data_IF_230822192218
#
_entry.id   IF_230822192218
#
_cell.length_a   1.000
_cell.length_b   1.000
_cell.length_c   1.000
_cell.angle_alpha   90.00
_cell.angle_beta   90.00
_cell.angle_gamma   90.00
#
_symmetry.space_group_name_H-M   'P 1'
#
loop_
_entity.id
_entity.type
_entity.pdbx_description
1 polymer ?
#
# COMPACT_ATOMS: atom_id res chain seq x y z
N UNK A 1 -20.83 27.02 27.63
CA UNK A 1 -22.28 26.16 27.48
C UNK A 1 -22.52 25.67 26.89
N UNK A 2 -22.94 24.50 27.21
CA UNK A 2 -23.60 22.98 25.93
C UNK A 2 -24.46 23.83 24.81
N UNK A 3 -24.67 23.27 23.25
CA UNK A 3 -25.60 23.61 22.98
C UNK A 3 -27.44 23.03 23.30
N UNK A 4 -26.46 21.89 24.23
CA UNK A 4 -28.31 21.30 24.99
C UNK A 4 -28.55 22.29 25.93
N UNK A 5 -27.68 23.38 26.20
CA UNK A 5 -28.65 23.83 27.09
C UNK A 5 -29.09 24.77 27.06
N UNK A 6 -28.04 25.56 25.94
CA UNK A 6 -29.12 26.98 25.38
C UNK A 6 -30.35 27.03 24.28
N UNK A 7 -30.48 25.59 23.83
CA UNK A 7 -31.91 24.89 23.48
C UNK A 7 -32.33 25.06 24.18
N UNK A 8 -32.75 24.13 25.64
CA UNK A 8 -33.53 24.06 26.47
C UNK A 8 -33.92 25.36 26.84
N UNK A 9 -32.94 26.22 27.13
CA UNK A 9 -33.25 27.70 27.53
C UNK A 9 -34.23 28.47 26.77
N UNK A 10 -34.06 28.32 25.22
CA UNK A 10 -34.95 28.72 25.18
C UNK A 10 -35.93 28.78 24.50
N UNK A 11 -36.15 27.31 24.52
CA UNK A 11 -37.14 26.08 24.72
C UNK A 11 -38.38 26.58 25.93
N UNK A 12 -37.64 26.46 27.03
CA UNK A 12 -38.27 27.02 28.11
C UNK A 12 -39.25 28.91 28.73
N UNK A 13 -38.16 29.50 28.19
CA UNK A 13 -38.45 31.02 27.66
C UNK A 13 -39.73 31.08 26.97
N UNK A 14 -39.92 30.18 25.73
CA UNK A 14 -41.07 30.22 24.61
C UNK A 14 -42.45 29.70 25.84
N UNK A 15 -42.15 29.00 26.06
CA UNK A 15 -43.12 27.90 26.87
C UNK A 15 -43.57 28.64 28.11
N UNK A 16 -42.48 29.12 28.81
CA UNK A 16 -43.17 30.20 30.06
C UNK A 16 -43.91 31.67 29.53
N UNK A 17 -43.89 31.94 28.19
CA UNK A 17 -44.60 33.08 27.24
C UNK A 17 -45.73 32.59 26.56
N UNK A 18 -45.63 31.18 26.66
CA UNK A 18 -47.09 30.89 26.11
C UNK A 18 -48.06 30.47 26.80
N UNK A 19 -47.31 29.85 28.33
CA UNK A 19 -48.64 29.88 29.52
C UNK A 19 -48.92 30.87 30.18
N UNK A 20 -47.71 32.09 30.19
CA UNK A 20 -48.59 33.27 30.69
C UNK A 20 -50.17 33.85 30.02
N UNK A 21 -49.42 33.78 28.54
CA UNK A 21 -50.71 34.28 27.46
C UNK A 21 -51.58 33.51 27.84
N UNK A 22 -51.98 32.23 27.69
CA UNK A 22 -52.58 30.94 28.07
C UNK A 22 -53.27 31.41 29.88
N UNK A 23 -52.65 31.69 30.80
CA UNK A 23 -53.17 31.93 31.70
C UNK A 23 -53.82 33.52 32.00
N UNK A 24 -53.11 34.41 30.93
CA UNK A 24 -54.06 35.66 31.09
C UNK A 24 -55.53 35.44 29.64
N UNK A 25 -55.50 34.87 29.20
CA UNK A 25 -56.41 34.93 28.24
C UNK A 25 -57.70 33.38 28.85
N UNK A 26 -57.31 32.52 29.71
CA UNK A 26 -58.23 31.99 30.50
C UNK A 26 -58.77 32.81 31.26
N UNK A 27 -57.93 34.09 32.54
CA UNK A 27 -58.60 34.54 33.55
C UNK A 27 -59.11 35.70 32.50
N UNK A 28 -59.29 36.10 31.82
CA UNK A 28 -60.09 37.21 31.42
C UNK A 28 -61.64 36.28 30.40
N UNK A 29 -61.62 35.20 29.92
CA UNK A 29 -62.94 34.47 29.05
C UNK A 29 -63.17 34.57 29.81
N UNK A 30 -62.84 33.68 31.50
CA UNK A 30 -63.66 33.29 32.64
C UNK A 30 -65.02 34.35 32.98
N UNK A 31 -64.22 35.90 33.16
CA UNK A 31 -64.89 37.05 33.64
C UNK A 31 -66.10 37.25 32.57
N UNK A 32 -65.78 37.31 31.65
CA UNK A 32 -66.66 37.33 30.16
C UNK A 32 -67.54 36.90 30.25
N UNK A 33 -67.76 35.39 30.64
CA UNK A 33 -69.09 34.69 30.93
C UNK A 33 -70.19 35.22 31.73
N UNK A 34 -69.95 36.22 32.24
CA UNK A 34 -71.06 36.89 32.62
C UNK A 34 -71.40 37.99 31.99
N UNK A 35 -70.63 38.90 31.48
CA UNK A 35 -70.77 40.45 30.58
C UNK A 35 -72.12 40.26 29.89
N UNK A 36 -72.07 39.07 29.29
CA UNK A 36 -73.28 38.80 28.36
C UNK A 36 -74.70 38.69 28.51
N UNK A 37 -75.28 38.21 29.60
CA UNK A 37 -75.77 38.26 30.62
C UNK A 37 -76.46 39.54 30.81
N UNK A 38 -75.22 40.09 32.04
CA UNK A 38 -75.33 42.08 32.62
C UNK A 38 -75.84 42.33 31.80
N UNK A 39 -75.09 43.06 30.31
CA UNK A 39 -75.71 43.90 29.33
C UNK A 39 -76.79 43.26 29.26
N UNK A 40 -77.11 42.37 28.80
CA UNK A 40 -78.74 41.81 28.02
C UNK A 40 -79.70 42.23 29.80
N UNK A 41 -79.59 41.80 31.16
CA UNK A 41 -80.35 41.87 31.82
C UNK A 41 -80.41 43.69 31.84
N UNK A 42 -79.26 44.40 31.74
CA UNK A 42 -79.46 45.91 32.01
C UNK A 42 -80.33 46.89 30.65
N UNK A 43 -80.14 46.27 29.62
CA UNK A 43 -81.34 46.45 28.69
C UNK A 43 -82.56 46.26 28.82
N UNK A 44 -82.31 44.82 29.67
CA UNK A 44 -84.19 44.53 30.02
C UNK A 44 -84.78 45.39 30.58
N UNK A 45 -84.53 46.03 31.51
CA UNK A 45 -84.51 47.19 32.77
C UNK A 45 -85.15 48.01 31.94
N UNK A 46 -84.19 48.59 30.91
CA UNK A 46 -84.68 49.65 30.14
C UNK A 46 -86.13 49.63 29.36
N UNK A 47 -86.55 48.60 28.53
CA UNK A 47 -87.39 48.19 28.35
C UNK A 47 -88.71 48.13 29.33
N UNK A 48 -88.37 47.44 30.34
CA UNK A 48 -89.32 47.60 31.65
C UNK A 48 -89.98 48.94 32.06
N UNK A 49 -88.80 49.58 32.23
CA UNK A 49 -89.22 51.46 32.72
C UNK A 49 -89.99 52.31 31.93
N UNK A 50 -89.96 51.48 30.45
CA UNK A 50 -90.97 52.15 29.31
C UNK A 50 -92.33 51.41 29.35
N UNK A 51 -92.38 50.30 29.34
CA UNK A 51 -93.10 49.28 29.52
C UNK A 51 -94.26 49.44 31.23
N UNK A 52 -93.49 49.59 32.00
CA UNK A 52 -94.53 50.36 33.28
C UNK A 52 -94.96 51.55 32.93
N UNK A 53 -94.29 52.50 32.28
CA UNK A 53 -94.86 53.62 32.12
C UNK A 53 -96.15 53.60 31.16
N UNK A 54 -95.75 52.83 29.82
CA UNK A 54 -97.12 52.47 29.11
C UNK A 54 -98.03 52.18 29.70
N UNK A 55 -97.89 50.90 30.30
CA UNK A 55 -99.10 50.16 30.98
C UNK A 55 -99.62 51.18 31.75
N UNK A 56 -99.02 52.03 32.88
CA UNK A 56 -99.93 53.16 33.93
C UNK A 56 -100.52 53.76 32.91
N UNK A 57 -99.99 54.28 31.79
CA UNK A 57 -100.79 54.97 31.08
C UNK A 57 -101.96 55.00 30.32
N UNK A 58 -101.66 53.51 30.10
CA UNK A 58 -103.07 52.73 29.30
C UNK A 58 -103.77 52.91 30.37
N UNK A 59 -103.57 52.17 31.33
CA UNK A 59 -104.80 51.91 32.56
C UNK A 59 -105.21 53.21 33.01
N UNK A 60 -104.87 54.82 33.53
CA UNK A 60 -104.92 55.83 33.66
C UNK A 60 -106.41 56.20 32.62
N UNK A 61 -106.05 55.90 31.15
CA UNK A 61 -106.83 56.49 30.28
C UNK A 61 -108.31 55.50 30.23
N UNK A 62 -107.78 54.04 30.49
CA UNK A 62 -109.04 53.18 30.33
C UNK A 62 -110.07 53.24 31.72
N UNK A 63 -109.24 53.83 32.84
CA UNK A 63 -109.97 54.36 34.08
C UNK A 63 -110.62 55.23 33.76
N UNK A 64 -110.94 56.18 32.90
CA UNK A 64 -111.82 57.13 32.65
C UNK A 64 -112.80 56.61 31.62
N UNK A 65 -112.84 55.78 30.83
CA UNK A 65 -113.42 54.94 30.00
C UNK A 65 -114.25 53.72 30.77
N UNK A 66 -114.53 53.56 31.95
CA UNK A 66 -115.36 52.60 32.74
C UNK A 66 -114.53 50.87 32.51
N UNK A 67 -113.64 50.41 31.95
CA UNK A 67 -112.91 49.46 31.42
C UNK A 67 -111.71 48.69 32.04
N UNK A 68 -110.91 48.81 33.00
CA UNK A 68 -110.20 49.00 33.47
C UNK A 68 -110.31 47.26 34.21
N UNK A 69 -108.83 46.68 33.59
CA UNK A 69 -108.60 45.23 34.08
C UNK A 69 -107.95 44.91 35.61
N UNK A 70 -109.54 44.13 36.23
CA UNK A 70 -108.66 43.90 37.85
C UNK A 70 -107.14 42.90 38.11
N UNK A 71 -106.36 43.55 38.39
CA UNK A 71 -105.04 43.16 39.02
C UNK A 71 -103.99 43.71 37.98
N UNK A 72 -104.17 44.65 36.92
CA UNK A 72 -103.23 45.19 36.42
C UNK A 72 -102.36 46.22 37.44
N UNK A 73 -102.90 46.87 38.33
CA UNK A 73 -102.35 47.51 39.31
C UNK A 73 -101.37 46.81 40.32
N UNK A 74 -101.29 45.72 40.58
CA UNK A 74 -100.50 44.59 41.20
C UNK A 74 -99.67 44.21 40.55
N UNK A 75 -99.75 43.38 39.36
CA UNK A 75 -98.33 43.32 38.41
C UNK A 75 -97.45 43.90 37.78
N UNK A 76 -98.05 45.76 37.84
CA UNK A 76 -97.12 46.98 37.65
C UNK A 76 -96.40 46.74 39.09
N UNK A 77 -97.16 46.75 39.96
CA UNK A 77 -95.87 47.17 41.62
C UNK A 77 -95.04 46.04 41.67
N UNK A 78 -95.81 45.12 41.18
CA UNK A 78 -94.62 43.99 41.16
C UNK A 78 -93.40 43.64 40.30
N UNK A 79 -93.62 44.30 39.01
CA UNK A 79 -92.30 44.57 37.99
C UNK A 79 -91.70 46.14 38.40
N UNK A 80 -92.27 46.58 38.71
CA UNK A 80 -91.32 48.35 39.89
C UNK A 80 -90.26 47.33 40.67
N UNK A 81 -91.05 46.28 41.78
CA UNK A 81 -90.19 45.36 42.68
C UNK A 81 -88.95 44.75 42.40
N UNK A 82 -89.73 44.28 41.12
CA UNK A 82 -88.54 43.25 40.04
C UNK A 82 -87.42 44.35 39.63
N UNK A 83 -87.74 45.33 39.04
CA UNK A 83 -86.90 46.66 38.49
C UNK A 83 -86.01 46.93 39.79
N UNK A 84 -86.68 47.63 40.78
CA UNK A 84 -85.56 47.81 42.15
C UNK A 84 -84.34 47.01 42.39
N UNK A 85 -85.05 45.48 42.25
CA UNK A 85 -84.30 44.38 42.72
C UNK A 85 -83.14 43.90 41.81
N UNK A 86 -83.47 44.45 40.33
CA UNK A 86 -82.34 44.26 39.58
C UNK A 86 -81.61 44.61 39.22
N UNK A 87 -81.81 46.42 39.34
CA UNK A 87 -80.85 47.26 39.18
C UNK A 87 -80.30 47.44 40.75
N UNK A 88 -80.25 46.65 41.93
CA UNK A 88 -79.26 46.42 42.83
C UNK A 88 -78.37 45.47 42.72
N UNK A 89 -79.11 44.38 42.25
CA UNK A 89 -78.30 43.19 41.93
C UNK A 89 -77.07 43.67 40.60
N UNK A 90 -77.56 44.64 39.78
CA UNK A 90 -76.23 45.00 38.76
C UNK A 90 -75.26 45.50 39.36
N UNK A 91 -76.28 46.92 40.15
CA UNK A 91 -75.06 47.57 40.99
C UNK A 91 -73.89 47.11 41.88
N UNK A 92 -74.26 45.96 42.58
CA UNK A 92 -73.71 45.35 43.59
C UNK A 92 -73.24 43.76 43.78
N UNK A 93 -73.17 43.34 41.98
CA UNK A 93 -73.52 41.97 42.25
C UNK A 93 -74.38 41.04 43.35
N UNK A 94 -74.06 39.31 42.86
CA UNK A 94 -74.90 38.73 43.17
C UNK A 94 -75.27 37.58 42.73
N UNK A 95 -76.08 37.00 43.17
CA UNK A 95 -76.89 35.71 42.26
C UNK A 95 -78.37 36.11 41.60
N UNK A 96 -78.44 36.02 40.32
CA UNK A 96 -79.66 36.08 39.74
C UNK A 96 -80.28 35.00 39.77
N UNK A 97 -81.58 34.80 40.47
CA UNK A 97 -82.27 33.51 40.30
C UNK A 97 -83.67 33.52 39.44
N UNK A 98 -82.91 33.24 38.08
CA UNK A 98 -84.22 33.46 37.06
C UNK A 98 -84.62 31.75 36.55
N UNK A 99 -84.48 31.79 35.03
CA UNK A 99 -84.69 30.47 34.44
C UNK A 99 -83.64 29.67 34.95
N UNK A 100 -82.37 30.56 35.39
CA UNK A 100 -81.07 29.48 35.54
C UNK A 100 -80.19 30.59 36.52
N UNK A 101 -79.35 30.01 37.21
CA UNK A 101 -79.20 30.46 38.24
C UNK A 101 -77.53 31.07 37.88
N UNK A 102 -77.38 32.19 38.17
CA UNK A 102 -76.36 33.02 37.58
C UNK A 102 -75.37 33.77 38.74
N UNK A 103 -74.08 33.52 38.72
CA UNK A 103 -73.50 34.52 39.84
C UNK A 103 -73.19 36.28 38.57
N UNK A 104 -73.12 37.53 39.19
CA UNK A 104 -73.15 38.34 38.61
C UNK A 104 -72.14 39.23 39.26
N UNK A 105 -71.03 39.28 39.24
CA UNK A 105 -69.71 39.82 39.71
C UNK A 105 -70.16 41.43 39.82
N UNK A 106 -69.21 41.85 41.05
CA UNK A 106 -69.68 43.30 41.17
C UNK A 106 -69.36 44.11 40.01
N UNK A 107 -70.09 45.02 39.97
CA UNK A 107 -69.84 45.91 38.30
C UNK A 107 -68.51 46.98 38.77
N UNK A 108 -68.03 47.66 37.94
CA UNK A 108 -66.61 48.26 38.26
C UNK A 108 -67.32 49.52 38.74
N UNK A 109 -66.33 50.52 39.25
CA UNK A 109 -66.37 51.85 40.50
C UNK A 109 -67.76 52.78 39.44
N UNK A 110 -67.52 52.57 38.31
CA UNK A 110 -68.16 53.81 37.32
C UNK A 110 -69.29 53.16 37.29
N UNK A 111 -69.06 52.10 36.53
CA UNK A 111 -70.56 51.58 36.26
C UNK A 111 -71.29 51.52 37.08
N UNK A 112 -71.00 50.72 38.45
CA UNK A 112 -71.90 51.30 40.11
C UNK A 112 -72.20 52.41 39.88
N UNK A 113 -71.67 52.99 39.99
CA UNK A 113 -71.95 54.43 40.44
C UNK A 113 -73.05 55.18 39.78
N UNK A 114 -73.02 54.53 38.11
CA UNK A 114 -74.12 55.13 37.12
C UNK A 114 -75.19 54.26 37.38
N UNK A 115 -75.14 53.17 37.92
CA UNK A 115 -76.02 51.92 38.15
C UNK A 115 -76.86 52.43 39.27
N UNK A 116 -76.20 52.94 40.45
CA UNK A 116 -76.86 53.48 41.66
C UNK A 116 -77.41 54.68 41.26
N UNK A 117 -77.10 55.76 40.44
CA UNK A 117 -77.86 57.14 39.95
C UNK A 117 -79.23 56.63 39.31
N UNK A 118 -79.25 55.57 38.27
CA UNK A 118 -80.42 55.39 37.68
C UNK A 118 -81.45 54.25 38.86
N UNK A 119 -80.72 54.11 39.99
CA UNK A 119 -81.45 53.43 40.98
C UNK A 119 -81.97 54.39 41.78
N UNK A 120 -81.19 55.64 42.13
CA UNK A 120 -81.74 56.68 43.32
C UNK A 120 -83.16 57.41 42.09
N UNK A 121 -83.32 57.44 40.70
CA UNK A 121 -84.30 57.99 39.96
C UNK A 121 -85.49 56.66 39.65
N UNK A 122 -85.53 55.47 40.06
CA UNK A 122 -86.25 54.34 40.60
C UNK A 122 -87.55 54.86 41.35
N UNK A 123 -87.12 55.68 42.46
CA UNK A 123 -87.53 55.94 43.48
C UNK A 123 -89.05 57.20 43.18
N UNK A 124 -88.70 57.99 42.25
CA UNK A 124 -89.60 59.44 41.98
C UNK A 124 -90.26 58.84 41.03
N UNK A 125 -89.81 57.82 40.13
CA UNK A 125 -90.60 57.25 39.03
C UNK A 125 -91.81 56.31 39.72
N UNK A 126 -91.35 55.72 40.78
CA UNK A 126 -92.74 54.47 41.51
C UNK A 126 -93.37 55.75 41.96
N UNK A 127 -93.07 56.84 42.86
CA UNK A 127 -93.91 57.96 43.20
C UNK A 127 -94.73 57.94 42.47
N UNK A 128 -94.48 58.29 41.31
CA UNK A 128 -95.59 59.00 40.30
C UNK A 128 -96.46 57.80 39.29
N UNK A 129 -95.97 56.62 39.44
CA UNK A 129 -96.41 55.39 38.90
C UNK A 129 -97.75 54.99 40.26
N UNK A 130 -97.85 55.11 41.63
CA UNK A 130 -98.58 55.03 42.30
C UNK A 130 -99.66 56.35 42.53
N UNK A 131 -99.03 56.98 42.11
CA UNK A 131 -100.02 58.54 42.16
C UNK A 131 -101.24 58.15 41.27
N UNK A 132 -100.84 57.87 40.06
CA UNK A 132 -101.46 57.32 39.12
C UNK A 132 -102.62 56.55 39.28
N UNK A 133 -101.57 55.36 39.97
CA UNK A 133 -102.78 53.91 40.69
C UNK A 133 -104.04 54.24 41.68
N UNK A 134 -103.15 55.21 42.36
CA UNK A 134 -104.31 55.68 43.67
C UNK A 134 -105.19 56.47 42.91
N UNK A 135 -105.30 56.87 41.86
CA UNK A 135 -106.74 57.28 41.02
C UNK A 135 -106.04 59.05 41.76
N UNK A 136 -105.31 59.65 42.30
CA UNK A 136 -105.09 61.17 42.81
C UNK A 136 -105.37 62.20 42.00
N UNK A 137 -106.14 63.13 42.10
CA UNK A 137 -106.29 64.07 40.90
C UNK A 137 -105.40 65.37 40.65
N UNK A 138 -104.35 65.31 41.09
CA UNK A 138 -103.00 65.64 41.13
C UNK A 138 -102.13 64.91 39.80
N UNK A 139 -102.83 64.12 39.37
CA UNK A 139 -101.72 63.98 37.84
C UNK A 139 -101.56 64.62 36.94
N UNK A 140 -99.73 64.48 36.04
CA UNK A 140 -100.08 64.88 34.55
C UNK A 140 -99.01 64.02 34.52
N UNK A 141 -99.83 63.29 32.96
CA UNK A 141 -98.90 61.90 32.21
C UNK A 141 -97.50 62.53 31.72
N UNK A 142 -97.40 63.87 31.57
CA UNK A 142 -96.52 64.18 31.40
C UNK A 142 -95.07 64.12 32.74
N UNK A 143 -95.29 64.31 33.69
CA UNK A 143 -94.23 64.18 34.80
C UNK A 143 -93.67 62.23 34.46
N UNK A 144 -95.12 61.55 34.58
CA UNK A 144 -94.43 60.42 34.50
C UNK A 144 -93.94 59.81 33.52
N UNK A 145 -93.79 60.63 32.02
CA UNK A 145 -93.26 60.26 30.83
C UNK A 145 -91.79 60.91 31.19
N UNK A 146 -91.56 62.20 31.70
CA UNK A 146 -90.33 62.91 32.11
C UNK A 146 -89.68 61.68 32.92
N UNK A 147 -90.22 61.04 34.59
CA UNK A 147 -89.32 60.53 35.14
C UNK A 147 -89.20 59.36 34.95
N UNK A 148 -89.66 58.50 33.37
CA UNK A 148 -89.57 57.32 32.66
C UNK A 148 -88.10 57.23 32.18
N UNK A 149 -87.89 58.72 31.28
CA UNK A 149 -87.13 59.33 30.29
C UNK A 149 -85.53 59.41 31.34
N UNK A 150 -86.16 59.98 32.74
CA UNK A 150 -84.91 60.51 33.11
C UNK A 150 -84.24 58.92 33.50
N UNK A 151 -85.00 58.47 34.20
CA UNK A 151 -84.34 56.48 34.36
C UNK A 151 -83.88 55.43 33.02
N UNK A 152 -84.92 56.00 32.00
CA UNK A 152 -84.36 55.11 30.86
C UNK A 152 -82.90 56.23 30.30
N UNK A 153 -82.69 57.45 30.60
CA UNK A 153 -81.65 58.13 30.55
C UNK A 153 -80.40 57.54 31.19
N UNK A 154 -80.64 57.53 32.41
CA UNK A 154 -79.53 57.04 33.19
C UNK A 154 -78.81 55.62 33.20
N UNK A 155 -80.35 54.77 32.88
CA UNK A 155 -80.01 53.54 32.30
C UNK A 155 -79.18 52.87 31.07
N UNK A 156 -79.40 53.93 30.20
CA UNK A 156 -78.23 54.15 29.19
C UNK A 156 -77.16 54.53 29.27
N UNK A 157 -76.63 55.15 30.10
CA UNK A 157 -75.30 55.92 30.79
C UNK A 157 -74.99 54.97 31.06
N UNK A 158 -75.81 53.59 32.06
CA UNK A 158 -74.81 52.65 32.33
C UNK A 158 -74.45 51.16 31.78
N UNK A 159 -75.38 51.04 30.61
CA UNK A 159 -75.29 49.71 29.87
C UNK A 159 -74.33 50.52 28.78
N UNK A 160 -74.14 51.83 28.49
CA UNK A 160 -72.93 52.12 27.58
C UNK A 160 -71.98 51.81 28.29
N UNK A 161 -71.60 52.38 29.42
CA UNK A 161 -70.40 52.17 30.42
C UNK A 161 -69.99 50.29 30.55
N UNK A 162 -70.96 49.90 30.83
CA UNK A 162 -70.50 48.54 30.88
C UNK A 162 -70.34 47.91 29.43
N UNK A 163 -70.61 47.97 28.38
CA UNK A 163 -70.13 47.46 27.14
C UNK A 163 -68.91 48.41 27.10
N UNK A 164 -68.62 49.21 26.75
CA UNK A 164 -67.09 49.95 27.11
C UNK A 164 -66.05 49.39 27.97
N UNK A 165 -66.73 48.28 28.78
CA UNK A 165 -65.77 47.77 29.51
C UNK A 165 -65.17 46.54 29.08
N UNK A 166 -66.46 46.24 28.73
CA UNK A 166 -66.31 44.62 28.01
C UNK A 166 -65.43 44.73 26.72
N UNK A 167 -65.73 45.46 25.82
CA UNK A 167 -64.54 45.90 24.93
C UNK A 167 -63.49 46.44 25.15
N UNK A 168 -63.36 47.13 26.39
CA UNK A 168 -61.76 47.19 27.21
C UNK A 168 -60.84 46.04 27.51
N UNK A 169 -61.64 45.34 27.96
CA UNK A 169 -60.93 44.07 28.48
C UNK A 169 -60.76 43.18 26.77
N UNK A 170 -61.77 42.70 26.24
CA UNK A 170 -61.20 42.39 24.92
C UNK A 170 -59.93 43.40 24.01
N UNK A 171 -59.79 44.02 24.30
CA UNK A 171 -58.70 45.19 23.36
C UNK A 171 -57.55 45.15 24.15
N UNK A 172 -57.45 44.69 25.77
CA UNK A 172 -56.65 44.70 26.37
C UNK A 172 -56.00 42.90 26.17
N UNK A 173 -57.01 42.00 26.21
CA UNK A 173 -56.51 41.16 25.34
C UNK A 173 -55.90 40.61 24.20
N UNK A 174 -56.85 41.23 22.99
CA UNK A 174 -55.63 41.42 21.94
C UNK A 174 -54.17 42.03 21.99
N UNK A 175 -54.24 43.18 22.80
CA UNK A 175 -53.17 43.63 23.50
C UNK A 175 -51.80 43.05 24.05
N UNK A 176 -52.03 42.45 24.83
CA UNK A 176 -51.36 40.71 25.84
C UNK A 176 -51.20 39.90 24.57
N UNK A 177 -52.16 39.38 23.49
CA UNK A 177 -51.73 38.32 22.61
C UNK A 177 -50.78 38.91 21.16
N UNK A 178 -50.87 40.16 20.79
CA UNK A 178 -49.82 40.70 20.21
C UNK A 178 -48.46 40.84 20.72
N UNK A 179 -48.22 41.34 22.02
CA UNK A 179 -47.03 41.88 22.46
C UNK A 179 -46.51 40.33 22.63
N UNK A 180 -47.51 39.14 23.29
CA UNK A 180 -47.03 37.65 23.44
C UNK A 180 -46.11 37.33 22.12
N UNK A 181 -46.93 37.18 21.19
CA UNK A 181 -46.32 37.04 19.91
C UNK A 181 -45.63 37.36 18.93
N UNK A 182 -45.28 38.60 19.52
CA UNK A 182 -44.05 39.70 19.35
C UNK A 182 -42.96 38.98 20.11
N UNK A 183 -43.08 38.92 21.40
CA UNK A 183 -41.85 38.19 21.95
C UNK A 183 -41.79 36.82 21.67
N UNK A 184 -42.60 35.74 21.31
CA UNK A 184 -42.08 34.75 20.58
C UNK A 184 -41.76 34.79 19.26
N UNK A 185 -42.02 35.54 18.43
CA UNK A 185 -41.09 35.84 17.07
C UNK A 185 -39.79 36.26 17.78
N UNK A 186 -39.52 37.10 18.60
CA UNK A 186 -38.31 37.40 19.37
C UNK A 186 -37.19 36.49 18.82
N UNK A 187 -37.59 35.68 20.09
CA UNK A 187 -37.17 34.64 21.07
C UNK A 187 -37.10 33.52 19.72
N UNK A 188 -38.17 33.19 18.87
CA UNK A 188 -37.45 32.42 17.96
C UNK A 188 -36.39 32.86 17.21
N UNK A 189 -36.17 34.00 16.16
CA UNK A 189 -35.00 34.47 15.50
C UNK A 189 -33.73 34.47 16.57
N UNK A 190 -34.14 34.50 17.61
CA UNK A 190 -33.02 34.66 18.58
C UNK A 190 -32.01 32.94 18.68
N UNK A 191 -33.23 32.54 18.83
CA UNK A 191 -32.87 31.08 18.85
C UNK A 191 -32.54 29.93 17.48
N UNK A 192 -33.03 31.23 16.07
CA UNK A 192 -32.27 30.53 14.74
C UNK A 192 -31.41 31.30 14.64
N UNK A 193 -30.90 32.07 15.04
CA UNK A 193 -29.82 33.15 14.93
C UNK A 193 -28.49 32.31 15.68
N UNK A 194 -28.75 31.89 16.96
CA UNK A 194 -27.87 31.17 17.77
C UNK A 194 -27.55 30.23 17.16
N UNK A 195 -28.84 28.73 16.54
CA UNK A 195 -28.64 27.83 16.29
C UNK A 195 -27.15 27.83 14.79
N UNK A 196 -27.72 28.93 13.94
CA UNK A 196 -27.02 29.30 13.21
C UNK A 196 -25.03 29.26 13.02
N UNK A 197 -25.15 30.10 14.44
CA UNK A 197 -23.96 30.44 14.90
C UNK A 197 -23.21 29.67 15.40
N UNK A 198 -23.93 28.38 16.39
CA UNK A 198 -23.10 27.51 17.37
C UNK A 198 -23.22 25.86 16.81
N UNK A 199 -24.23 25.67 15.44
CA UNK A 199 -24.41 24.92 14.82
C UNK A 199 -24.04 24.61 13.73
N UNK A 200 -24.68 25.44 12.74
CA UNK A 200 -24.51 25.33 11.45
C UNK A 200 -23.20 25.83 11.01
N UNK A 201 -22.90 26.80 11.45
CA UNK A 201 -21.40 27.59 10.72
C UNK A 201 -20.34 26.59 10.93
N UNK A 202 -20.25 25.93 12.82
CA UNK A 202 -18.95 25.56 12.92
C UNK A 202 -19.24 23.66 12.30
N UNK A 203 -20.44 22.72 11.92
CA UNK A 203 -20.53 21.80 11.06
C UNK A 203 -20.00 22.43 9.74
N UNK A 204 -20.23 23.37 8.97
CA UNK A 204 -19.59 23.61 8.01
C UNK A 204 -18.54 23.84 7.74
N UNK A 205 -17.46 24.09 8.39
CA UNK A 205 -16.37 24.41 8.65
C UNK A 205 -15.84 23.05 8.82
N UNK A 206 -16.79 21.60 9.36
CA UNK A 206 -16.07 20.43 9.64
C UNK A 206 -16.22 19.50 8.44
N UNK A 207 -17.12 20.20 7.59
CA UNK A 207 -17.57 19.65 6.26
C UNK A 207 -16.66 20.30 5.26
N UNK A 208 -15.73 21.45 5.03
CA UNK A 208 -15.10 21.97 4.61
C UNK A 208 -13.84 21.30 4.76
N UNK A 209 -13.20 21.13 6.33
CA UNK A 209 -12.00 20.42 6.21
C UNK A 209 -11.98 19.20 5.90
N UNK A 210 -13.27 18.24 6.25
CA UNK A 210 -13.12 16.46 5.59
C UNK A 210 -13.20 16.24 4.09
N UNK A 211 -13.47 17.70 3.20
CA UNK A 211 -13.69 17.86 1.86
C UNK A 211 -12.16 18.28 1.34
N UNK A 212 -11.42 18.97 1.96
CA UNK A 212 -10.53 19.53 2.11
C UNK A 212 -9.08 17.96 1.89
N UNK A 213 -9.50 17.24 2.91
CA UNK A 213 -8.54 16.25 3.19
C UNK A 213 -9.01 15.04 2.25
N UNK A 214 -10.23 14.86 1.47
CA UNK A 214 -10.47 13.64 1.02
C UNK A 214 -10.19 14.23 -0.38
N UNK A 215 -9.64 15.64 -0.80
CA UNK A 215 -9.19 15.81 -2.16
C UNK A 215 -7.73 15.84 -2.11
N UNK A 216 -7.24 15.61 -0.63
CA UNK A 216 -5.57 15.53 -0.44
C UNK A 216 -5.16 16.32 -0.09
N UNK A 217 -5.78 17.40 0.75
CA UNK A 217 -4.74 18.50 1.23
C UNK A 217 -5.01 17.93 3.07
N UNK A 218 -4.33 17.06 3.25
CA UNK A 218 -3.60 16.59 4.58
C UNK A 218 -3.03 17.17 5.51
N UNK A 219 -2.64 18.60 4.95
CA UNK A 219 -2.43 20.06 5.86
C UNK A 219 -3.43 21.15 6.35
N UNK A 220 -4.17 20.97 5.64
CA UNK A 220 -5.51 21.48 6.16
C UNK A 220 -5.98 21.54 8.27
N UNK A 221 -6.27 22.69 8.06
CA UNK A 221 -6.38 22.54 9.78
C UNK A 221 -7.89 22.95 9.96
N UNK A 222 -8.64 22.23 10.63
CA UNK A 222 -10.11 22.87 10.88
C UNK A 222 -9.82 24.28 11.82
N UNK A 223 -9.47 25.15 11.56
CA UNK A 223 -9.87 26.52 12.14
C UNK A 223 -10.90 27.21 12.82
N UNK A 224 -10.63 28.24 13.59
CA UNK A 224 -11.69 28.81 14.57
C UNK A 224 -12.25 28.19 15.66
N UNK A 225 -13.43 28.64 16.58
CA UNK A 225 -13.96 28.36 17.52
C UNK A 225 -15.19 27.40 17.58
N UNK A 226 -15.30 26.12 18.20
CA UNK A 226 -16.14 25.13 18.52
C UNK A 226 -16.80 24.91 19.46
N UNK A 227 -18.23 25.33 19.48
CA UNK A 227 -19.04 25.01 20.98
C UNK A 227 -18.29 23.22 21.86
N UNK A 228 -18.36 22.98 22.96
CA UNK A 228 -17.51 21.80 23.44
C UNK A 228 -17.72 20.79 23.10
N UNK A 229 -19.20 20.18 22.43
CA UNK A 229 -19.51 19.11 22.22
C UNK A 229 -19.12 18.72 20.47
N UNK A 230 -18.94 20.33 19.59
CA UNK A 230 -18.37 20.04 18.34
C UNK A 230 -17.09 19.93 17.94
N UNK A 231 -16.20 21.06 19.47
CA UNK A 231 -14.79 20.33 19.72
C UNK A 231 -14.32 19.06 19.79
N UNK A 232 -15.23 18.02 20.29
CA UNK A 232 -14.55 16.73 20.21
C UNK A 232 -14.35 16.01 19.24
N UNK A 233 -15.59 16.42 18.49
CA UNK A 233 -15.87 16.06 17.04
C UNK A 233 -14.39 16.51 16.11
N UNK A 234 -14.04 17.84 16.27
CA UNK A 234 -13.24 18.46 15.71
C UNK A 234 -11.89 17.66 15.80
N UNK A 235 -11.59 17.11 17.07
CA UNK A 235 -10.01 16.94 17.27
C UNK A 235 -10.40 15.34 17.23
N UNK A 236 -11.63 14.44 17.11
CA UNK A 236 -11.38 13.00 16.37
C UNK A 236 -10.81 13.23 15.25
N UNK A 237 -11.24 13.91 14.18
CA UNK A 237 -11.34 14.43 12.82
C UNK A 237 -9.98 14.82 13.12
N UNK A 238 -8.95 16.05 13.46
CA UNK A 238 -7.88 15.98 13.25
C UNK A 238 -7.19 15.14 14.10
N UNK A 239 -7.23 13.79 14.68
CA UNK A 239 -6.31 12.90 15.07
C UNK A 239 -6.38 11.63 14.09
N UNK A 240 -7.30 11.46 13.62
CA UNK A 240 -7.67 10.48 12.19
C UNK A 240 -6.43 10.95 11.08
N UNK A 241 -6.92 12.41 10.84
CA UNK A 241 -6.16 13.26 9.51
C UNK A 241 -4.15 13.01 9.94
N UNK A 242 -4.33 13.14 11.22
CA UNK A 242 -2.62 12.79 11.72
C UNK A 242 -2.27 11.76 11.72
N UNK A 243 -2.99 10.34 11.95
CA UNK A 243 -2.68 8.81 11.55
C UNK A 243 -2.64 8.94 10.31
N UNK A 244 -3.38 9.34 9.11
CA UNK A 244 -3.38 9.06 7.87
C UNK A 244 -1.91 9.53 7.35
N UNK A 245 -1.70 10.83 7.83
CA UNK A 245 -0.61 11.46 7.78
C UNK A 245 0.58 10.46 7.79
N UNK A 246 0.65 10.47 8.92
CA UNK A 246 1.92 9.08 9.33
C UNK A 246 1.46 7.91 8.44
N UNK A 247 0.96 7.18 8.40
CA UNK A 247 0.59 5.86 7.46
C UNK A 247 0.98 5.88 6.19
N UNK A 248 0.87 7.44 5.67
CA UNK A 248 1.00 7.84 3.87
C UNK A 248 2.65 8.07 4.31
N UNK A 249 3.44 8.76 4.97
CA UNK A 249 4.70 8.74 5.19
C UNK A 249 5.46 7.75 5.32
N UNK A 250 4.61 6.60 5.83
CA UNK A 250 5.37 5.12 6.31
C UNK A 250 5.35 4.63 4.97
N UNK A 251 3.94 4.45 4.24
CA UNK A 251 4.31 3.59 2.84
C UNK A 251 4.74 4.34 1.74
N UNK A 252 5.34 6.05 1.82
CA UNK A 252 5.99 6.90 0.80
C UNK A 252 7.73 6.29 0.99
N UNK A 253 7.77 6.13 2.29
CA UNK A 253 9.55 5.85 2.93
C UNK A 253 9.50 4.38 2.53
N UNK A 254 8.83 3.48 2.60
CA UNK A 254 8.43 1.93 2.18
C UNK A 254 8.29 2.01 0.60
N UNK A 255 8.34 2.47 0.32
CA UNK A 255 7.77 2.84 -1.35
C UNK A 255 9.73 3.16 -2.00
N UNK A 256 9.87 3.83 -1.12
CA UNK A 256 11.47 4.12 -1.40
C UNK A 256 12.71 3.14 -1.24
N UNK A 257 12.23 2.45 -0.14
CA UNK A 257 12.99 1.24 0.25
C UNK A 257 13.13 0.39 -1.13
N UNK A 258 11.41 0.02 -1.51
CA UNK A 258 11.62 -0.96 -2.28
C UNK A 258 12.19 -0.64 -3.75
N UNK A 259 12.37 0.40 -3.90
CA UNK A 259 12.87 1.03 -5.30
C UNK A 259 14.27 0.98 -5.40
N UNK A 260 14.86 0.91 -4.26
CA UNK A 260 15.90 0.64 -3.92
C UNK A 260 16.30 -0.60 -3.79
N UNK A 261 15.71 -1.93 -3.37
CA UNK A 261 15.88 -3.00 -3.33
C UNK A 261 15.46 -3.61 -4.75
N UNK A 262 14.58 -2.98 -5.28
CA UNK A 262 14.59 -3.27 -7.06
C UNK A 262 15.62 -3.31 -7.91
N UNK A 263 16.38 -1.90 -7.36
CA UNK A 263 17.53 -1.72 -8.05
C UNK A 263 18.48 -2.70 -7.85
N UNK A 264 18.87 -2.98 -6.63
CA UNK A 264 19.79 -3.90 -6.18
C UNK A 264 19.43 -4.97 -6.72
N UNK A 265 18.48 -5.67 -6.88
CA UNK A 265 17.74 -7.31 -7.51
C UNK A 265 18.38 -7.37 -8.95
N UNK A 266 18.19 -5.89 -9.68
CA UNK A 266 18.25 -5.59 -11.27
C UNK A 266 19.75 -5.90 -11.29
N UNK A 267 20.85 -5.30 -10.54
CA UNK A 267 22.42 -5.14 -10.36
C UNK A 267 22.22 -6.76 -10.39
N UNK A 268 21.65 -7.44 -8.97
CA UNK A 268 22.27 -8.83 -8.74
C UNK A 268 22.35 -9.41 -9.89
N UNK A 269 21.27 -9.48 -10.71
CA UNK A 269 20.50 -10.41 -11.86
C UNK A 269 21.08 -10.52 -13.12
N UNK A 270 21.83 -8.96 -13.25
CA UNK A 270 22.76 -8.65 -14.21
C UNK A 270 23.89 -9.15 -14.09
N UNK A 271 24.74 -9.32 -13.01
CA UNK A 271 26.08 -10.25 -12.60
C UNK A 271 25.75 -11.24 -12.22
N UNK A 272 24.86 -12.05 -12.37
CA UNK A 272 24.82 -13.80 -12.21
C UNK A 272 24.62 -14.21 -13.52
N UNK A 273 23.96 -13.50 -14.45
CA UNK A 273 24.14 -13.43 -16.11
C UNK A 273 25.39 -13.92 -16.39
N UNK A 274 26.34 -12.25 -16.26
CA UNK A 274 27.75 -11.85 -16.43
C UNK A 274 28.20 -13.84 -16.28
N UNK A 275 28.28 -13.88 -14.44
CA UNK A 275 28.92 -15.17 -14.45
C UNK A 275 28.34 -16.69 -15.25
N UNK A 276 27.27 -16.44 -15.60
CA UNK A 276 26.57 -18.15 -16.24
C UNK A 276 27.01 -18.07 -17.72
N UNK A 277 27.57 -16.87 -17.83
CA UNK A 277 28.43 -16.40 -19.72
C UNK A 277 29.50 -16.89 -19.43
N UNK A 278 30.40 -16.65 -18.30
CA UNK A 278 31.95 -16.85 -18.16
C UNK A 278 31.94 -18.45 -17.84
N UNK A 279 30.85 -18.90 -16.86
CA UNK A 279 31.06 -20.03 -16.64
C UNK A 279 30.72 -20.99 -18.04
N UNK A 280 29.74 -20.96 -18.89
CA UNK A 280 29.53 -21.50 -19.88
C UNK A 280 31.06 -21.40 -21.05
N UNK A 281 31.69 -20.28 -20.94
CA UNK A 281 32.48 -20.12 -21.67
C UNK A 281 34.03 -21.03 -21.26
N UNK A 282 33.79 -21.03 -19.95
CA UNK A 282 35.38 -22.01 -18.77
C UNK A 282 34.67 -23.85 -19.50
N UNK A 283 33.37 -24.07 -19.57
CA UNK A 283 32.73 -25.50 -20.03
C UNK A 283 33.56 -25.86 -21.36
N UNK A 284 33.04 -24.88 -22.47
CA UNK A 284 33.29 -24.68 -23.86
C UNK A 284 34.76 -25.45 -23.79
N UNK A 285 35.85 -24.44 -23.38
CA UNK A 285 37.55 -24.64 -23.10
C UNK A 285 37.74 -25.81 -22.51
N UNK A 286 37.34 -26.26 -21.55
CA UNK A 286 37.04 -27.64 -20.73
C UNK A 286 36.84 -28.45 -21.76
N UNK A 287 35.93 -28.64 -22.67
CA UNK A 287 35.67 -29.65 -23.71
C UNK A 287 36.38 -29.55 -24.88
N UNK A 288 37.23 -28.64 -25.46
CA UNK A 288 38.15 -28.62 -26.21
C UNK A 288 39.25 -29.14 -25.73
N UNK A 289 39.88 -28.63 -24.67
CA UNK A 289 41.02 -29.43 -24.00
C UNK A 289 40.41 -30.95 -23.79
N UNK A 290 39.58 -31.46 -23.07
CA UNK A 290 39.71 -33.26 -23.19
C UNK A 290 39.27 -33.81 -24.61
N UNK A 291 38.72 -33.14 -25.72
CA UNK A 291 39.10 -33.28 -27.16
C UNK A 291 40.15 -33.48 -27.30
N UNK A 292 41.06 -32.43 -27.19
CA UNK A 292 42.84 -32.77 -27.34
C UNK A 292 43.55 -33.46 -26.71
N UNK A 293 43.08 -33.67 -25.33
CA UNK A 293 43.55 -34.70 -24.63
C UNK A 293 43.42 -36.29 -24.90
N UNK A 294 42.58 -36.43 -25.37
CA UNK A 294 42.13 -37.56 -26.15
C UNK A 294 42.76 -37.72 -27.74
N UNK A 295 42.54 -36.95 -28.07
CA UNK A 295 43.63 -37.04 -29.73
C UNK A 295 44.68 -37.22 -29.31
N UNK A 296 45.40 -36.70 -27.84
CA UNK A 296 47.46 -36.97 -27.72
C UNK A 296 47.03 -38.50 -27.47
N UNK A 297 46.60 -38.59 -26.23
CA UNK A 297 46.12 -40.25 -26.08
C UNK A 297 45.99 -41.27 -26.91
N UNK A 298 45.31 -41.55 -28.21
CA UNK A 298 45.21 -41.80 -29.44
C UNK A 298 46.53 -42.28 -29.95
N UNK A 299 47.18 -40.71 -30.18
CA UNK A 299 48.56 -40.72 -31.12
C UNK A 299 49.39 -41.43 -30.24
N UNK A 300 49.83 -41.21 -29.09
CA UNK A 300 50.74 -42.06 -28.24
C UNK A 300 50.52 -44.09 -28.08
N UNK A 301 49.12 -43.98 -28.19
CA UNK A 301 49.03 -45.65 -28.44
C UNK A 301 49.16 -45.88 -29.75
N UNK A 302 48.86 -44.83 -30.85
CA UNK A 302 49.56 -45.53 -32.33
C UNK A 302 50.65 -45.37 -32.38
N UNK A 303 51.55 -44.95 -31.59
CA UNK A 303 52.96 -44.82 -32.33
C UNK A 303 53.76 -45.90 -30.95
N UNK A 304 53.23 -45.67 -29.96
CA UNK A 304 53.57 -47.19 -28.85
C UNK A 304 53.12 -48.70 -29.90
N UNK A 305 52.30 -48.30 -30.50
CA UNK A 305 51.94 -49.60 -31.41
C UNK A 305 53.07 -50.13 -32.79
N UNK A 306 53.29 -49.09 -32.72
CA UNK A 306 54.54 -48.69 -33.61
C UNK A 306 55.88 -48.94 -33.24
N UNK A 307 56.01 -48.60 -32.29
CA UNK A 307 57.55 -49.07 -31.44
C UNK A 307 57.45 -50.60 -31.32
N UNK A 308 56.59 -51.46 -30.92
CA UNK A 308 56.41 -52.72 -30.73
C UNK A 308 57.07 -53.30 -32.31
N UNK A 309 56.41 -52.81 -32.74
CA UNK A 309 57.09 -53.46 -34.49
C UNK A 309 58.21 -53.05 -34.91
N UNK A 310 58.59 -52.01 -34.31
CA UNK A 310 60.27 -51.75 -34.28
C UNK A 310 60.97 -52.78 -33.76
N UNK A 311 60.48 -52.60 -32.42
CA UNK A 311 61.26 -53.98 -31.73
C UNK A 311 61.68 -54.86 -31.74
N UNK A 312 60.20 -55.36 -32.96
CA UNK A 312 60.11 -56.83 -33.50
C UNK A 312 61.34 -56.74 -34.42
N UNK A 313 61.41 -56.15 -35.23
CA UNK A 313 62.24 -55.57 -36.20
C UNK A 313 63.48 -55.79 -36.10
N UNK A 314 63.90 -54.86 -34.96
CA UNK A 314 65.42 -54.76 -34.54
C UNK A 314 65.68 -56.52 -34.14
N UNK A 315 65.20 -57.30 -33.37
CA UNK A 315 65.11 -58.41 -32.60
C UNK A 315 65.57 -59.31 -33.65
N UNK A 316 64.75 -59.30 -34.89
CA UNK A 316 65.28 -60.20 -36.08
C UNK A 316 66.55 -59.57 -36.69
N UNK A 317 66.68 -58.52 -36.84
CA UNK A 317 67.82 -58.19 -37.48
C UNK A 317 69.09 -58.29 -36.63
N UNK A 318 68.76 -58.54 -35.13
CA UNK A 318 70.18 -58.82 -33.93
C UNK A 318 70.29 -60.41 -34.67
N UNK A 319 69.10 -61.14 -34.69
CA UNK A 319 69.07 -62.39 -34.72
C UNK A 319 69.78 -63.12 -35.97
N UNK A 320 69.89 -62.30 -37.46
CA UNK A 320 70.49 -61.75 -38.46
C UNK A 320 72.15 -62.08 -38.58
N UNK A 321 72.53 -60.87 -37.59
CA UNK A 321 73.71 -60.18 -37.31
C UNK A 321 74.65 -61.18 -36.68
N UNK A 322 73.94 -61.87 -35.70
CA UNK A 322 74.31 -63.62 -34.91
C UNK A 322 74.63 -64.51 -35.55
N UNK A 323 73.68 -64.90 -36.84
CA UNK A 323 73.97 -66.04 -37.95
C UNK A 323 75.02 -65.53 -38.57
N UNK A 324 75.18 -64.30 -39.31
CA UNK A 324 76.53 -63.87 -39.92
C UNK A 324 78.12 -63.69 -38.99
N UNK A 325 77.55 -63.70 -38.05
CA UNK A 325 79.12 -63.27 -36.62
C UNK A 325 79.47 -64.95 -36.96
N UNK A 326 78.56 -66.07 -36.66
CA UNK A 326 78.93 -67.30 -36.58
C UNK A 326 79.46 -67.88 -37.86
N UNK A 327 78.96 -67.47 -39.43
CA UNK A 327 79.55 -67.92 -39.93
C UNK A 327 81.10 -66.99 -40.18
N UNK A 328 81.54 -65.96 -39.62
CA UNK A 328 82.55 -65.58 -40.12
C UNK A 328 83.54 -65.92 -38.80
N UNK A 329 82.93 -66.85 -37.86
CA UNK A 329 84.03 -66.87 -36.67
C UNK A 329 84.38 -68.59 -37.42
N UNK A 330 83.07 -69.22 -38.33
CA UNK A 330 83.91 -70.62 -39.34
C UNK A 330 84.67 -70.41 -39.98
N UNK A 331 84.47 -69.41 -40.75
CA UNK A 331 85.52 -68.51 -41.44
C UNK A 331 86.82 -68.32 -40.65
N UNK A 332 86.99 -67.67 -40.10
CA UNK A 332 88.43 -67.66 -38.97
C UNK A 332 89.00 -68.87 -38.64
N UNK A 333 88.05 -69.97 -38.29
CA UNK A 333 88.88 -71.37 -37.98
C UNK A 333 89.13 -71.66 -39.02
N UNK A 334 88.36 -71.99 -40.55
CA UNK A 334 89.10 -72.51 -41.53
C UNK A 334 90.12 -71.60 -41.88
N UNK A 335 89.95 -70.53 -41.93
CA UNK A 335 91.52 -69.87 -42.51
C UNK A 335 92.97 -70.28 -41.48
N UNK A 336 92.82 -70.12 -40.08
CA UNK A 336 93.45 -70.94 -39.21
C UNK A 336 93.94 -71.68 -39.79
N UNK A 337 93.31 -73.19 -39.93
CA UNK A 337 93.70 -74.31 -40.37
C UNK A 337 94.73 -74.19 -41.71
N UNK A 338 93.92 -73.15 -42.92
CA UNK A 338 94.98 -73.00 -43.99
C UNK A 338 96.30 -72.42 -43.32
N UNK A 339 96.31 -71.72 -42.68
CA UNK A 339 97.69 -70.91 -42.29
C UNK A 339 98.94 -71.73 -41.50
N UNK A 340 97.94 -72.82 -40.54
CA UNK A 340 98.51 -73.74 -40.36
C UNK A 340 99.42 -74.90 -41.51
N UNK A 341 99.08 -75.11 -42.36
CA UNK A 341 99.04 -75.94 -43.45
C UNK A 341 100.06 -75.26 -44.07
N UNK A 342 100.19 -74.45 -44.57
CA UNK A 342 101.08 -73.20 -45.19
C UNK A 342 102.32 -72.83 -44.56
N UNK A 343 102.41 -72.98 -42.70
CA UNK A 343 103.31 -73.43 -42.23
C UNK A 343 104.17 -74.31 -42.11
N UNK A 344 103.78 -75.34 -42.25
CA UNK A 344 104.02 -77.00 -42.34
C UNK A 344 104.21 -76.98 -43.91
N UNK A 345 103.92 -76.64 -44.86
CA UNK A 345 104.96 -76.54 -46.25
C UNK A 345 105.76 -75.75 -46.28
N UNK A 346 106.28 -74.67 -45.72
CA UNK A 346 106.96 -73.66 -45.79
C UNK A 346 108.35 -74.38 -45.31
N UNK A 347 107.89 -75.22 -43.65
CA UNK A 347 109.22 -75.80 -42.75
C UNK A 347 109.43 -77.27 -43.73
N UNK A 348 108.65 -78.43 -44.42
CA UNK A 348 109.07 -79.27 -45.30
C UNK A 348 109.80 -78.49 -46.69
N UNK A 349 109.65 -77.01 -47.33
CA UNK A 349 110.48 -76.40 -47.94
C UNK A 349 111.43 -76.22 -47.52
N UNK A 350 111.60 -75.56 -46.54
CA UNK A 350 113.09 -75.35 -46.37
C UNK A 350 113.83 -76.38 -45.81
N UNK A 351 113.32 -77.39 -44.93
CA UNK A 351 114.52 -78.87 -44.62
C UNK A 351 114.36 -79.40 -46.20
N UNK A 352 113.86 -79.91 -47.28
CA UNK A 352 113.88 -80.11 -49.07
C UNK A 352 115.05 -79.00 -49.01
N UNK A 353 114.96 -77.77 -48.92
CA UNK A 353 116.21 -77.23 -49.36
C UNK A 353 117.64 -77.61 -48.47
N UNK A 354 117.06 -77.77 -47.04
CA UNK A 354 118.48 -77.95 -46.48
C UNK A 354 119.21 -79.14 -47.07
N UNK A 355 118.23 -79.93 -47.43
CA UNK A 355 118.59 -81.41 -47.78
C UNK A 355 119.73 -81.25 -48.96
N UNK A 356 118.99 -80.92 -50.21
CA UNK A 356 119.10 -80.66 -51.72
C UNK A 356 120.95 -79.62 -51.34
N UNK A 357 120.93 -78.27 -50.38
CA UNK A 357 122.17 -77.89 -49.63
C UNK A 357 123.34 -79.33 -49.80
N UNK A 358 123.06 -80.19 -48.54
CA UNK A 358 123.91 -81.34 -48.20
C UNK A 358 124.42 -81.88 -49.51
N UNK A 359 123.48 -82.49 -50.47
CA UNK A 359 123.98 -83.15 -51.68
C UNK A 359 125.02 -82.54 -52.52
N UNK A 360 124.36 -81.10 -52.88
CA UNK A 360 125.12 -80.36 -53.50
C UNK A 360 126.56 -80.14 -53.13
N UNK A 361 126.89 -80.03 -51.41
CA UNK A 361 128.38 -80.07 -50.87
C UNK A 361 128.73 -81.31 -51.21
N UNK A 362 128.21 -82.50 -51.16
CA UNK A 362 128.59 -83.57 -50.67
C UNK A 362 129.08 -84.03 -52.47
N UNK A 363 128.26 -83.45 -53.53
CA UNK A 363 128.95 -83.47 -54.60
C UNK A 363 129.87 -82.77 -54.80
N UNK A 364 130.11 -81.48 -54.59
CA UNK A 364 131.40 -80.64 -54.70
C UNK A 364 132.74 -80.93 -54.18
N UNK A 365 132.20 -81.91 -52.97
CA UNK A 365 133.64 -83.01 -52.84
C UNK A 365 134.09 -84.05 -53.54
N UNK A 366 132.96 -84.51 -53.43
CA UNK A 366 133.32 -85.75 -55.29
C UNK A 366 134.08 -85.02 -56.61
N UNK A 367 133.61 -83.99 -56.96
CA UNK A 367 134.43 -83.18 -58.46
C UNK A 367 135.73 -82.68 -57.83
N UNK A 368 135.71 -82.13 -56.35
CA UNK A 368 137.31 -81.85 -56.12
C UNK A 368 138.23 -83.03 -56.18
N UNK A 369 137.49 -84.50 -55.54
CA UNK A 369 138.35 -85.77 -55.39
C UNK A 369 138.45 -86.01 -57.06
N UNK A 370 137.88 -85.97 -57.66
CA UNK A 370 138.09 -86.21 -59.54
C UNK A 370 138.93 -85.26 -59.67
N UNK A 371 139.34 -83.71 -59.28
CA UNK A 371 140.31 -83.01 -60.22
C UNK A 371 141.82 -83.43 -59.43
N UNK A 372 142.14 -84.01 -58.26
CA UNK A 372 143.26 -84.07 -57.72
C UNK A 372 143.50 -85.19 -58.09
N UNK A 373 142.80 -85.84 -58.07
CA UNK A 373 142.91 -87.76 -59.43
C UNK A 373 143.45 -87.31 -60.65
N UNK A 374 143.09 -86.25 -61.18
CA UNK A 374 143.71 -85.97 -62.46
C UNK A 374 145.01 -85.28 -62.68
N UNK A 375 144.92 -84.60 -61.72
CA UNK A 375 146.58 -83.72 -61.56
C UNK A 375 147.40 -85.20 -61.29
N UNK A 376 147.20 -85.62 -60.18
CA UNK A 376 147.89 -87.14 -59.95
C UNK A 376 147.82 -87.71 -61.17
N UNK A 377 147.43 -88.36 -62.22
CA UNK A 377 147.51 -88.96 -63.58
C UNK A 377 148.35 -87.83 -64.65
N UNK A 378 148.35 -86.38 -64.50
CA UNK A 378 149.01 -86.17 -64.76
C UNK A 378 150.75 -85.60 -64.82
N UNK A 379 150.88 -86.09 -63.05
CA UNK A 379 152.43 -86.39 -62.70
C UNK A 379 152.99 -87.77 -63.31
N UNK A 380 152.54 -88.71 -63.41
CA UNK A 380 151.99 -90.14 -64.02
C UNK A 380 152.94 -90.01 -65.58
N UNK A 381 152.24 -89.36 -65.99
CA UNK A 381 152.82 -88.85 -67.75
C UNK A 381 154.23 -88.36 -67.71
N UNK A 382 154.06 -87.11 -67.05
CA UNK A 382 155.51 -86.57 -67.31
C UNK A 382 156.72 -87.56 -66.53
N UNK A 383 156.61 -88.57 -65.48
CA UNK A 383 157.61 -89.65 -65.38
C UNK A 383 157.62 -90.39 -66.00
N UNK A 384 156.86 -90.96 -66.93
CA UNK A 384 156.90 -91.87 -67.82
C UNK A 384 157.64 -90.94 -68.99
N UNK A 385 157.22 -89.95 -69.55
CA UNK A 385 158.42 -89.07 -70.36
C UNK A 385 159.73 -89.41 -70.64
N UNK A 386 160.06 -88.81 -68.92
CA UNK A 386 161.75 -88.98 -69.04
C UNK A 386 162.15 -90.23 -68.70
N UNK A 387 161.75 -91.57 -68.13
CA UNK A 387 162.51 -92.67 -68.48
C UNK A 387 162.17 -92.76 -69.97
N UNK A 388 161.01 -92.83 -70.60
CA UNK A 388 161.25 -92.75 -72.00
C UNK A 388 162.38 -92.21 -72.74
N UNK A 389 162.61 -91.21 -72.38
CA UNK A 389 163.52 -90.04 -73.23
C UNK A 389 165.10 -90.75 -72.51
N UNK A 390 165.63 -91.58 -71.63
CA UNK A 390 166.15 -92.17 -70.96
C UNK A 390 166.68 -93.32 -71.86
N UNK A 391 166.01 -94.54 -71.90
CA UNK A 391 165.46 -95.18 -72.91
C UNK A 391 165.95 -95.46 -74.12
N UNK A 392 165.59 -94.04 -75.18
CA UNK A 392 166.32 -93.46 -76.32
C UNK A 392 168.03 -93.65 -76.26
N UNK A 393 168.53 -93.00 -75.59
CA UNK A 393 170.00 -93.22 -75.21
C UNK A 393 170.85 -94.22 -75.30
N UNK A 394 169.83 -94.98 -74.56
CA UNK A 394 170.60 -96.40 -74.05
C UNK A 394 170.85 -97.26 -75.72
N UNK A 395 169.84 -97.25 -76.19
CA UNK A 395 169.74 -98.03 -77.38
C UNK A 395 170.63 -97.42 -77.87
N UNK A 396 170.86 -96.36 -78.23
CA UNK A 396 172.08 -95.36 -79.42
C UNK A 396 173.21 -96.21 -79.42
N UNK A 397 174.04 -96.28 -77.35
CA UNK A 397 174.73 -96.53 -77.31
C UNK A 397 174.95 -98.08 -77.53
N UNK A 398 174.49 -98.80 -77.63
CA UNK A 398 174.04 -100.61 -77.90
C UNK A 398 174.52 -100.46 -79.18
N UNK A 399 173.66 -99.70 -80.14
CA UNK A 399 174.20 -99.36 -81.60
C UNK A 399 176.01 -99.28 -82.05
N UNK A 400 176.23 -98.58 -80.88
CA UNK A 400 178.06 -98.19 -81.10
C UNK A 400 179.26 -99.66 -80.93
N UNK A 401 178.42 -100.23 -79.98
CA UNK A 401 179.39 -101.51 -79.37
C UNK A 401 178.75 -102.69 -80.81
N UNK A 402 177.77 -102.72 -81.20
CA UNK A 402 177.70 -103.47 -82.30
C UNK A 402 178.73 -103.22 -83.59
N UNK A 403 178.65 -102.36 -83.97
CA UNK A 403 179.58 -102.02 -85.28
C UNK A 403 181.35 -102.39 -84.91
N UNK A 404 181.64 -102.13 -83.84
CA UNK A 404 183.32 -102.58 -83.50
C UNK A 404 183.20 -104.06 -83.05
N UNK A 405 182.05 -104.39 -82.89
CA UNK A 405 182.16 -106.00 -82.89
C UNK A 405 182.15 -106.87 -84.09
N UNK A 406 181.37 -105.77 -85.16
CA UNK A 406 181.65 -106.28 -86.39
C UNK A 406 183.00 -106.24 -87.13
N UNK A 407 183.68 -105.49 -87.19
CA UNK A 407 185.08 -104.80 -87.75
C UNK A 407 186.25 -105.57 -86.76
N UNK A 408 185.83 -106.66 -85.68
CA UNK A 408 186.58 -107.37 -85.06
C UNK A 408 187.03 -108.47 -85.95
N UNK A 409 185.57 -109.03 -86.11
CA UNK A 409 185.06 -110.35 -86.77
C UNK A 409 185.71 -110.32 -88.09
N UNK A 410 186.00 -109.56 -88.84
CA UNK A 410 186.83 -109.38 -90.77
C UNK A 410 188.22 -109.64 -90.36
N UNK A 411 188.84 -109.75 -89.42
CA UNK A 411 189.95 -109.51 -89.19
C UNK A 411 190.95 -110.84 -88.75
N UNK A 412 190.02 -112.27 -88.75
CA UNK A 412 190.43 -113.28 -88.30
C UNK A 412 190.32 -114.60 -89.28
N UNK A 413 190.28 -113.97 -90.54
CA UNK A 413 190.06 -114.36 -92.10
C UNK A 413 191.40 -114.04 -92.50
#
# INVERSE_FOLDING_TARGET
MSIRARILASVGILFLVALGMFAATWSITSEQRSDGLVINLAGRQRMQVQRIAKDVLALAHQAKSGGAPAGLGDDIRKRLSALETTQNLLARGGTYDGSKKFAIDPSSREAAALLDEAGRLIKPFGVEVEAILAKTDAVSPERLVAASEAVVAAQDKAVARLQAETEDDVSTLMTIQAVGMGLCAVVCLTVLFMFRRAVLGPLGRLREYASAVAGGDLQAVPAGDYPPELAVLRDALARMVESLRGTLAAVEAKNQECTVHADDAERALAAAKEQEARTAEMLARLGEGAARARGISQSVMEHSAGLLSRIEQVGQGAAQQRDRMMDTAAAMEQMNATVLEVARNASSAAVSAADAKDKAVTGADGVRSAVNSIEGIRRRILDLKESMTRLGQQADSIGHIMNVISDIADQTN
#
